data_IF_654523492635
#
_entry.id   IF_654523492635
#
_cell.length_a   1.000
_cell.length_b   1.000
_cell.length_c   1.000
_cell.angle_alpha   90.00
_cell.angle_beta   90.00
_cell.angle_gamma   90.00
#
_symmetry.space_group_name_H-M   'P 1'
#
loop_
_entity.id
_entity.type
_entity.pdbx_description
1 polymer ?
#
# COMPACT_ATOMS: atom_id res chain seq x y z
N UNK A 1 -6.73 8.28 5.06
CA UNK A 1 -7.99 9.16 3.96
C UNK A 1 -8.39 8.10 4.03
N UNK A 2 -9.87 8.93 3.60
CA UNK A 2 -11.16 8.92 2.95
C UNK A 2 -10.91 8.03 1.51
N UNK A 3 -11.42 6.81 1.73
CA UNK A 3 -11.52 5.80 0.02
C UNK A 3 -12.57 7.36 -0.89
N UNK A 4 -11.81 7.12 -2.74
CA UNK A 4 -12.04 8.43 -3.38
C UNK A 4 -13.51 7.91 -3.34
N UNK A 5 -14.32 8.85 -4.07
CA UNK A 5 -15.88 8.64 -4.37
C UNK A 5 -15.81 8.01 -5.95
N UNK A 6 -16.78 7.28 -6.16
CA UNK A 6 -17.08 6.87 -7.62
C UNK A 6 -16.56 7.63 -8.29
N UNK A 7 -17.41 9.32 -8.17
CA UNK A 7 -17.36 10.06 -9.09
C UNK A 7 -15.66 10.72 -8.67
N UNK A 8 -15.10 10.79 -8.07
CA UNK A 8 -14.12 11.12 -8.55
C UNK A 8 -13.01 10.09 -9.13
N UNK A 9 -12.87 8.95 -9.09
CA UNK A 9 -12.54 8.00 -10.03
C UNK A 9 -13.11 7.95 -11.07
N UNK A 10 -14.73 8.35 -11.88
CA UNK A 10 -15.16 8.39 -12.78
C UNK A 10 -14.30 9.88 -14.04
N UNK A 11 -14.22 11.02 -12.85
CA UNK A 11 -13.56 12.70 -13.47
C UNK A 11 -12.32 12.19 -14.19
N UNK A 12 -11.55 10.91 -14.22
CA UNK A 12 -10.22 10.11 -14.72
C UNK A 12 -10.33 9.23 -15.55
N UNK A 13 -11.92 8.62 -15.68
CA UNK A 13 -11.89 7.78 -16.88
C UNK A 13 -12.18 8.03 -18.22
N UNK A 14 -11.46 7.30 -19.14
CA UNK A 14 -11.94 7.81 -20.51
C UNK A 14 -13.18 8.43 -21.23
N UNK A 15 -14.05 8.10 -20.04
CA UNK A 15 -15.87 8.60 -20.42
C UNK A 15 -16.58 8.30 -21.60
N UNK A 16 -15.94 7.15 -21.86
CA UNK A 16 -16.90 6.93 -23.26
C UNK A 16 -17.62 6.06 -23.66
N UNK A 17 -18.20 5.76 -22.30
CA UNK A 17 -19.08 4.54 -21.97
C UNK A 17 -19.00 3.20 -22.92
N UNK A 18 -17.86 2.80 -23.70
CA UNK A 18 -17.91 1.89 -24.83
C UNK A 18 -18.60 0.35 -23.90
N UNK A 19 -18.96 0.52 -23.00
CA UNK A 19 -18.94 -1.15 -22.40
C UNK A 19 -18.20 -2.22 -22.87
N UNK A 20 -17.19 -2.16 -23.53
CA UNK A 20 -15.77 -3.35 -23.64
C UNK A 20 -15.68 -4.03 -22.19
N UNK A 21 -15.51 -3.09 -21.15
CA UNK A 21 -15.76 -4.24 -19.62
C UNK A 21 -16.76 -4.83 -18.69
N UNK A 22 -17.63 -5.04 -19.85
CA UNK A 22 -18.79 -5.28 -19.54
C UNK A 22 -20.03 -4.62 -18.20
N UNK A 23 -19.00 -3.10 -18.17
CA UNK A 23 -20.22 -2.06 -17.24
C UNK A 23 -21.33 -1.26 -18.02
N UNK A 24 -22.27 -1.16 -17.48
CA UNK A 24 -23.20 -0.58 -18.06
C UNK A 24 -23.23 1.06 -18.53
N UNK A 25 -21.87 1.95 -17.79
CA UNK A 25 -21.14 2.97 -18.03
C UNK A 25 -19.81 2.68 -17.67
N UNK A 26 -18.95 3.90 -17.87
CA UNK A 26 -17.93 4.71 -16.79
C UNK A 26 -18.25 4.94 -15.71
N UNK A 27 -19.32 5.66 -15.45
CA UNK A 27 -19.27 5.62 -13.39
C UNK A 27 -19.60 4.18 -12.96
N UNK A 28 -20.15 3.60 -13.44
CA UNK A 28 -20.78 1.99 -12.98
C UNK A 28 -19.37 1.36 -12.57
N UNK A 29 -18.55 0.92 -14.02
CA UNK A 29 -17.14 1.07 -13.79
C UNK A 29 -16.23 1.90 -12.55
N UNK A 30 -16.55 3.08 -12.39
CA UNK A 30 -15.57 3.27 -11.16
C UNK A 30 -16.22 2.91 -9.85
N UNK A 31 -17.66 2.72 -10.02
CA UNK A 31 -18.39 2.64 -8.39
C UNK A 31 -18.04 1.04 -8.42
N UNK A 32 -17.67 0.00 -9.23
CA UNK A 32 -17.23 -1.54 -9.48
C UNK A 32 -15.40 -1.33 -8.82
N UNK A 33 -14.70 -0.33 -9.04
CA UNK A 33 -13.47 -0.23 -8.49
C UNK A 33 -13.61 0.23 -7.59
N UNK A 34 -14.00 0.67 -7.34
CA UNK A 34 -14.06 1.90 -5.65
C UNK A 34 -14.67 0.35 -4.48
N UNK A 35 -15.28 -0.71 -5.21
CA UNK A 35 -15.98 -1.81 -4.33
C UNK A 35 -14.98 -2.94 -4.61
N UNK A 36 -13.48 -3.01 -5.52
CA UNK A 36 -13.13 -3.63 -5.52
C UNK A 36 -13.47 -4.73 -6.03
N UNK A 37 -14.83 -4.42 -6.92
CA UNK A 37 -15.12 -5.73 -7.47
C UNK A 37 -14.42 -6.02 -9.06
N UNK A 38 -13.18 -4.88 -9.41
CA UNK A 38 -12.48 -4.87 -10.97
C UNK A 38 -11.58 -4.39 -10.89
N UNK A 39 -10.43 -4.48 -11.22
CA UNK A 39 -9.07 -3.57 -11.50
C UNK A 39 -9.46 -2.22 -12.74
N UNK A 40 -7.74 -1.65 -12.13
CA UNK A 40 -7.88 -0.51 -13.80
C UNK A 40 -7.52 -1.41 -14.99
N UNK A 41 -6.79 -2.32 -15.31
CA UNK A 41 -6.53 -3.24 -16.36
C UNK A 41 -7.44 -3.49 -17.39
N UNK A 42 -8.69 -3.92 -16.27
CA UNK A 42 -10.32 -4.03 -17.12
C UNK A 42 -10.41 -3.12 -18.14
N UNK A 43 -9.91 -1.77 -17.91
CA UNK A 43 -10.37 -1.09 -19.12
C UNK A 43 -9.51 -0.79 -20.09
N UNK A 44 -10.33 -1.41 -21.74
CA UNK A 44 -8.85 -1.29 -22.13
C UNK A 44 -8.32 -0.07 -22.55
N UNK A 45 -9.25 1.14 -22.95
CA UNK A 45 -9.22 2.14 -23.30
C UNK A 45 -8.16 3.23 -21.82
N UNK A 46 -8.50 2.28 -21.18
CA UNK A 46 -7.35 3.22 -19.73
C UNK A 46 -5.83 2.41 -20.31
N UNK A 47 -5.99 1.53 -21.01
CA UNK A 47 -4.71 0.68 -20.69
C UNK A 47 -3.57 1.50 -22.54
N UNK A 48 -4.66 2.22 -23.23
CA UNK A 48 -4.13 2.44 -24.33
C UNK A 48 -3.09 3.89 -23.98
N UNK A 49 -1.89 4.11 -24.87
CA UNK A 49 -0.99 5.35 -24.35
C UNK A 49 -1.15 6.91 -24.26
N UNK A 50 -2.54 6.62 -24.87
CA UNK A 50 -3.57 8.24 -24.54
C UNK A 50 -3.78 8.68 -23.43
N UNK A 51 -4.04 7.49 -22.37
CA UNK A 51 -4.46 7.29 -21.07
C UNK A 51 -3.22 7.50 -20.45
N UNK A 52 -2.24 7.40 -20.26
CA UNK A 52 -0.80 7.21 -19.60
C UNK A 52 -1.09 7.93 -17.95
N UNK A 53 -1.67 9.05 -18.60
CA UNK A 53 -1.54 10.51 -17.48
C UNK A 53 -2.88 9.73 -16.75
N UNK A 54 -4.11 9.32 -16.75
CA UNK A 54 -5.10 9.52 -15.93
C UNK A 54 -4.88 7.77 -15.61
N UNK A 55 -4.34 6.55 -16.18
CA UNK A 55 -4.00 5.44 -15.46
C UNK A 55 -3.22 6.10 -14.33
N UNK A 56 -1.83 6.94 -14.42
CA UNK A 56 -0.83 6.98 -13.09
C UNK A 56 -1.57 7.42 -11.95
N UNK A 57 -2.95 8.46 -12.28
CA UNK A 57 -3.46 9.30 -11.10
C UNK A 57 -4.43 8.47 -10.54
N UNK A 58 -5.13 7.66 -11.53
CA UNK A 58 -5.86 6.59 -10.51
C UNK A 58 -5.17 5.35 -10.16
N UNK A 59 -3.88 5.19 -10.07
CA UNK A 59 -3.30 4.17 -9.26
C UNK A 59 -2.77 5.25 -8.18
N UNK A 60 -2.84 6.21 -8.28
CA UNK A 60 -2.45 6.95 -7.11
C UNK A 60 -3.74 6.94 -5.52
N UNK A 61 -5.00 7.86 -6.59
CA UNK A 61 -6.15 8.18 -5.68
C UNK A 61 -6.56 6.51 -5.26
N UNK A 62 -6.69 5.32 -6.51
CA UNK A 62 -6.82 4.10 -5.16
C UNK A 62 -5.78 3.55 -4.43
N UNK A 63 -4.67 4.43 -4.03
CA UNK A 63 -3.54 3.97 -3.10
C UNK A 63 -2.82 2.12 -3.62
N UNK A 64 -3.32 2.08 -4.97
CA UNK A 64 -2.25 1.00 -5.65
C UNK A 64 -1.03 1.17 -6.04
N UNK A 65 -0.56 1.97 -5.44
CA UNK A 65 0.90 2.73 -5.53
C UNK A 65 1.42 2.10 -4.31
N UNK A 66 2.43 1.42 -4.15
CA UNK A 66 3.29 0.94 -3.73
C UNK A 66 3.01 -0.84 -3.13
N UNK A 67 4.40 -0.85 -2.46
CA UNK A 67 3.95 -2.76 -2.38
C UNK A 67 3.11 -3.38 -1.15
N UNK A 68 2.49 -4.01 -1.31
CA UNK A 68 1.68 -4.87 -0.79
C UNK A 68 2.19 -6.18 -0.22
N UNK A 69 2.54 -6.37 1.22
CA UNK A 69 3.36 -7.13 1.79
C UNK A 69 2.42 -8.45 2.13
N UNK A 70 2.73 -9.70 2.67
CA UNK A 70 1.84 -10.92 3.55
C UNK A 70 1.00 -10.31 4.45
N UNK A 71 1.31 -9.67 5.18
CA UNK A 71 0.97 -8.61 6.67
C UNK A 71 -0.27 -7.94 6.17
N UNK A 72 -0.61 -7.90 4.47
CA UNK A 72 -1.30 -6.73 4.24
C UNK A 72 -0.94 -5.39 4.59
N UNK A 73 0.95 -5.41 4.97
CA UNK A 73 1.11 -3.97 4.95
C UNK A 73 1.56 -3.09 3.40
N UNK A 74 0.73 -2.42 3.09
CA UNK A 74 1.30 -1.59 2.10
C UNK A 74 2.21 -0.47 2.29
N UNK A 75 3.37 -0.44 1.48
CA UNK A 75 4.59 0.26 1.51
C UNK A 75 4.72 1.38 0.27
N UNK A 76 4.05 2.51 1.10
CA UNK A 76 4.08 3.73 0.09
C UNK A 76 6.11 4.09 -0.56
N UNK A 77 7.07 3.56 -1.66
CA UNK A 77 8.68 3.84 -0.87
C UNK A 77 8.03 5.50 -2.05
N UNK A 78 7.65 6.07 -2.34
CA UNK A 78 7.76 7.34 -2.96
C UNK A 78 7.65 8.12 -1.33
N UNK A 79 7.04 7.92 -0.70
CA UNK A 79 7.04 8.91 0.89
C UNK A 79 7.45 8.09 1.97
N UNK A 80 8.67 6.88 2.10
CA UNK A 80 9.36 6.41 2.66
C UNK A 80 10.56 7.33 2.38
N UNK A 81 10.97 8.09 3.41
CA UNK A 81 12.64 8.76 3.36
C UNK A 81 13.77 7.75 4.54
N UNK A 82 13.34 6.37 4.74
CA UNK A 82 14.23 5.89 5.23
C UNK A 82 14.46 5.85 6.90
N UNK A 83 13.44 7.02 7.60
CA UNK A 83 13.67 7.27 8.83
C UNK A 83 14.02 6.02 9.72
N UNK A 84 13.77 4.97 9.39
CA UNK A 84 13.64 3.67 10.94
C UNK A 84 12.81 3.55 11.61
N UNK A 85 12.10 4.55 11.60
CA UNK A 85 10.88 4.60 12.73
C UNK A 85 10.02 3.46 13.19
N UNK A 86 9.43 2.88 12.14
CA UNK A 86 9.00 1.97 12.12
C UNK A 86 9.77 0.75 12.33
N UNK A 87 10.98 0.08 12.07
CA UNK A 87 11.58 -0.62 12.77
C UNK A 87 12.21 -0.48 14.11
N UNK A 88 12.55 0.49 14.23
CA UNK A 88 12.39 1.00 16.11
C UNK A 88 11.13 0.82 16.90
N UNK A 89 10.30 1.33 16.38
CA UNK A 89 9.36 1.32 17.43
C UNK A 89 8.30 0.06 17.41
N UNK A 90 8.78 -0.92 16.36
CA UNK A 90 8.24 -2.14 16.27
C UNK A 90 8.79 -3.57 17.14
N UNK A 91 7.46 -3.70 18.41
CA UNK A 91 7.85 -4.66 19.28
C UNK A 91 8.47 -6.03 18.78
N UNK A 92 8.26 -6.48 18.00
CA UNK A 92 8.63 -7.62 17.27
C UNK A 92 10.46 -7.88 16.98
N UNK A 93 10.50 -6.49 16.16
CA UNK A 93 11.48 -6.29 15.69
C UNK A 93 12.48 -6.22 17.32
N UNK A 94 12.23 -5.31 17.89
CA UNK A 94 13.03 -5.17 19.21
C UNK A 94 13.50 -6.27 20.09
N UNK A 95 12.47 -7.60 20.32
CA UNK A 95 12.54 -8.47 20.74
C UNK A 95 13.44 -9.67 20.08
N UNK A 96 13.51 -9.11 18.91
CA UNK A 96 14.54 -10.11 17.94
C UNK A 96 16.28 -9.83 17.71
N UNK A 97 16.14 -8.26 18.11
CA UNK A 97 17.40 -7.73 18.75
C UNK A 97 17.49 -6.24 18.91
N UNK A 98 18.32 -6.56 20.22
CA UNK A 98 18.01 -5.23 21.08
C UNK A 98 18.91 -4.34 20.49
N UNK A 99 20.00 -4.10 18.96
CA UNK A 99 20.29 -3.13 18.67
C UNK A 99 19.80 -2.28 17.93
N UNK A 100 18.57 -2.59 17.42
CA UNK A 100 17.37 -2.71 16.92
C UNK A 100 16.77 -1.32 17.58
N UNK A 101 16.78 -1.23 19.04
CA UNK A 101 16.38 -0.37 20.01
C UNK A 101 16.87 1.14 20.43
N UNK A 102 18.38 0.80 19.89
CA UNK A 102 19.17 1.60 20.10
C UNK A 102 19.28 2.49 18.35
N UNK A 103 18.34 2.59 17.72
CA UNK A 103 18.50 3.38 16.30
C UNK A 103 19.72 2.50 15.49
N UNK A 104 20.10 0.92 15.63
CA UNK A 104 21.33 0.41 15.14
C UNK A 104 21.05 -0.54 13.91
N UNK A 105 21.28 -0.64 12.96
CA UNK A 105 20.88 -1.59 11.93
C UNK A 105 20.96 -3.21 12.92
N UNK A 106 19.68 -3.90 12.64
CA UNK A 106 19.77 -4.89 12.97
C UNK A 106 20.60 -6.08 12.21
N UNK A 107 21.18 -7.06 13.23
CA UNK A 107 22.48 -8.17 12.94
C UNK A 107 21.54 -9.15 12.70
N UNK A 108 20.22 -9.48 13.20
CA UNK A 108 19.64 -10.99 13.05
C UNK A 108 18.13 -10.68 12.32
N UNK A 109 17.92 -11.75 11.20
CA UNK A 109 16.87 -11.37 10.99
C UNK A 109 15.45 -10.47 12.01
N UNK A 110 14.59 -9.77 11.13
CA UNK A 110 13.41 -9.02 11.78
C UNK A 110 12.28 -8.55 10.69
N UNK A 111 11.21 -8.06 11.56
CA UNK A 111 10.19 -7.81 10.57
C UNK A 111 10.65 -7.05 9.76
N UNK A 112 10.73 -5.51 9.82
CA UNK A 112 10.69 -4.78 8.96
C UNK A 112 12.42 -3.99 8.70
N UNK A 113 12.84 -3.83 7.81
CA UNK A 113 14.49 -3.25 7.83
C UNK A 113 14.70 -2.21 6.88
N UNK A 114 15.54 -1.14 7.29
CA UNK A 114 15.50 0.16 6.18
C UNK A 114 16.92 -0.44 5.38
N UNK A 115 16.66 -0.78 3.69
CA UNK A 115 17.08 -1.12 3.31
C UNK A 115 17.33 -0.27 2.17
N UNK A 116 18.35 0.85 1.52
CA UNK A 116 18.66 1.63 0.09
C UNK A 116 17.90 2.72 0.83
N UNK A 117 17.90 3.12 1.68
CA UNK A 117 16.98 4.23 2.09
C UNK A 117 15.49 3.91 2.28
N UNK A 118 14.76 2.86 2.21
CA UNK A 118 13.57 2.75 1.91
C UNK A 118 13.21 1.42 2.93
N UNK A 119 11.95 1.59 3.78
CA UNK A 119 11.17 0.32 4.45
C UNK A 119 11.42 -0.57 3.63
N UNK A 120 11.26 -2.01 4.22
CA UNK A 120 11.28 -3.68 3.14
C UNK A 120 11.06 -4.11 4.24
N UNK A 121 10.94 -5.65 3.85
CA UNK A 121 10.25 -6.81 4.89
C UNK A 121 12.14 -7.40 4.78
N UNK A 122 12.35 -8.27 5.79
CA UNK A 122 13.23 -9.22 5.85
C UNK A 122 12.88 -10.64 6.43
N UNK A 123 11.52 -10.47 7.64
CA UNK A 123 10.99 -12.04 7.67
C UNK A 123 9.80 -11.25 8.29
N UNK A 124 8.72 -12.14 7.31
CA UNK A 124 7.63 -10.99 7.84
C UNK A 124 6.85 -12.06 9.09
N UNK A 125 7.47 -13.76 8.89
CA UNK A 125 6.95 -14.52 10.04
C UNK A 125 6.82 -14.16 11.25
N UNK A 126 8.16 -12.91 11.48
CA UNK A 126 8.12 -12.42 13.19
C UNK A 126 6.95 -11.45 13.53
N UNK A 127 6.36 -10.83 12.11
CA UNK A 127 5.29 -9.96 12.44
C UNK A 127 4.31 -10.40 13.89
N UNK A 128 4.10 -9.87 14.66
CA UNK A 128 3.18 -9.92 15.80
C UNK A 128 2.09 -10.35 15.35
N UNK A 129 1.42 -9.87 14.25
CA UNK A 129 -0.03 -9.96 13.38
C UNK A 129 0.05 -11.30 13.16
N UNK A 130 1.04 -11.97 12.99
CA UNK A 130 0.87 -13.82 12.52
C UNK A 130 0.65 -15.05 13.79
N UNK A 131 1.37 -14.04 15.05
CA UNK A 131 1.33 -14.91 16.49
C UNK A 131 -0.46 -15.49 16.77
N UNK A 132 -0.45 -16.57 17.78
CA UNK A 132 -1.45 -17.28 18.06
C UNK A 132 -1.75 -16.98 19.27
N UNK A 133 -2.82 -16.50 19.94
CA UNK A 133 -4.01 -15.62 19.26
C UNK A 133 -3.21 -14.56 18.83
N UNK A 134 -4.26 -14.34 17.20
CA UNK A 134 -4.26 -13.07 16.50
C UNK A 134 -3.67 -11.46 17.55
N UNK A 135 -2.53 -10.93 17.46
CA UNK A 135 -2.49 -9.53 18.34
C UNK A 135 -3.25 -8.91 17.46
N UNK A 136 -3.20 -7.44 17.75
CA UNK A 136 -3.93 -6.50 16.91
C UNK A 136 -2.86 -5.87 17.11
N UNK A 137 -2.18 -5.00 15.88
CA UNK A 137 -0.93 -4.07 16.00
C UNK A 137 -0.75 -3.43 14.86
N UNK A 138 0.01 -2.21 15.47
CA UNK A 138 -0.35 -0.95 14.27
C UNK A 138 0.62 0.27 14.42
N UNK A 139 1.73 -0.56 15.04
CA UNK A 139 2.73 0.65 15.82
C UNK A 139 3.84 0.93 14.47
N UNK A 140 4.13 0.31 13.13
CA UNK A 140 4.66 0.86 12.23
C UNK A 140 3.84 1.87 11.51
N UNK A 141 2.59 1.52 11.70
CA UNK A 141 1.90 2.65 11.10
C UNK A 141 1.83 3.62 11.43
N UNK A 142 1.17 3.42 12.85
CA UNK A 142 1.06 4.53 13.44
C UNK A 142 2.46 5.74 13.63
N UNK A 143 3.65 4.98 13.92
CA UNK A 143 4.75 5.66 14.36
C UNK A 143 5.56 6.07 12.53
N UNK A 144 4.80 5.87 11.62
CA UNK A 144 5.40 6.48 10.29
C UNK A 144 5.48 8.08 10.52
N UNK A 145 5.89 8.66 10.17
CA UNK A 145 5.82 10.19 10.14
C UNK A 145 5.30 11.02 8.99
N UNK A 146 5.88 9.82 7.97
CA UNK A 146 5.20 9.70 6.37
C UNK A 146 4.28 9.64 6.00
N UNK A 147 3.32 9.00 6.70
CA UNK A 147 2.37 8.36 6.30
C UNK A 147 2.30 7.25 5.22
N UNK A 148 3.75 6.68 4.96
CA UNK A 148 4.59 5.71 3.97
C UNK A 148 4.04 4.53 4.34
N UNK A 149 2.99 3.80 5.36
CA UNK A 149 2.99 2.67 6.08
C UNK A 149 1.52 2.88 5.72
N UNK A 150 0.20 1.63 5.53
CA UNK A 150 -1.05 1.60 5.40
C UNK A 150 -1.10 0.46 5.70
N UNK A 151 -2.14 -0.35 6.33
CA UNK A 151 -2.83 -1.94 6.28
C UNK A 151 -4.15 -1.64 5.17
N UNK A 152 -4.17 -2.36 4.86
CA UNK A 152 -4.69 -2.82 3.21
C UNK A 152 -5.44 -4.08 3.08
#
# INVERSE_FOLDING_TARGET
MTLPSAYEIYKHLPKKNCGKCGMKSCLAFAMALREGKVSLEDCELLMTPKHLRERLLLKEILGESGKVLETRLRIYEERCIGCGQCVISCPANVSQDLNVAGGRGPQKPVTLVVRNGKVSEWDLSICRRFETPKQYCNVCVENCPRKALEFV
#
